data_IF_008828939552
#
_entry.id   IF_008828939552
#
_cell.length_a   1.000
_cell.length_b   1.000
_cell.length_c   1.000
_cell.angle_alpha   90.00
_cell.angle_beta   90.00
_cell.angle_gamma   90.00
#
_symmetry.space_group_name_H-M   'P 1'
#
loop_
_entity.id
_entity.type
_entity.pdbx_description
1 polymer ?
#
# COMPACT_ATOMS: atom_id res chain seq x y z
N UNK A 1 12.36 31.34 -28.57
CA UNK A 1 11.19 30.49 -29.05
C UNK A 1 12.34 28.86 -28.90
N UNK A 2 11.77 28.61 -27.76
CA UNK A 2 12.38 27.25 -27.09
C UNK A 2 12.10 26.37 -28.06
N UNK A 3 13.21 25.44 -28.41
CA UNK A 3 12.88 24.28 -29.61
C UNK A 3 11.60 23.63 -29.05
N UNK A 4 10.92 22.39 -29.62
CA UNK A 4 9.92 21.82 -29.66
C UNK A 4 10.47 20.51 -28.70
N UNK A 5 11.69 20.02 -28.87
CA UNK A 5 12.37 19.23 -28.00
C UNK A 5 12.54 19.50 -26.93
N UNK A 6 13.22 20.98 -26.52
CA UNK A 6 13.40 21.18 -24.95
C UNK A 6 11.92 21.37 -24.24
N UNK A 7 10.59 21.00 -24.78
CA UNK A 7 9.12 20.65 -23.99
C UNK A 7 8.88 19.76 -23.68
N UNK A 8 9.37 18.59 -24.78
CA UNK A 8 9.35 17.07 -24.75
C UNK A 8 10.13 16.27 -24.38
N UNK A 9 11.24 16.65 -23.64
CA UNK A 9 12.48 15.82 -23.17
C UNK A 9 11.69 15.47 -22.05
N UNK A 10 11.51 13.61 -21.63
CA UNK A 10 11.51 12.90 -20.55
C UNK A 10 12.33 13.41 -19.34
N UNK A 11 13.21 13.90 -19.51
CA UNK A 11 14.31 14.18 -18.04
C UNK A 11 13.92 15.43 -17.98
N UNK A 12 13.03 16.23 -18.44
CA UNK A 12 12.76 17.72 -18.09
C UNK A 12 14.30 18.73 -18.76
N UNK A 13 14.02 19.82 -18.16
CA UNK A 13 15.18 21.15 -18.40
C UNK A 13 16.32 20.79 -18.03
N UNK A 14 17.74 20.39 -17.95
CA UNK A 14 18.68 20.18 -17.42
C UNK A 14 19.01 21.38 -16.35
N UNK A 15 18.99 20.90 -15.19
CA UNK A 15 19.27 21.43 -14.53
C UNK A 15 20.64 21.62 -13.22
N UNK A 16 21.16 22.79 -13.14
CA UNK A 16 22.54 22.52 -12.48
C UNK A 16 22.46 22.37 -11.02
N UNK A 17 21.74 22.17 -10.62
CA UNK A 17 21.38 21.87 -9.09
C UNK A 17 20.69 20.81 -8.81
N UNK A 18 20.63 19.51 -8.61
CA UNK A 18 19.86 18.71 -7.98
C UNK A 18 19.95 18.94 -6.02
N UNK A 19 19.04 19.48 -5.73
CA UNK A 19 18.72 19.79 -4.33
C UNK A 19 18.63 18.00 -3.61
N UNK A 20 19.94 17.48 -3.10
CA UNK A 20 20.09 16.22 -2.67
C UNK A 20 19.43 15.66 -1.41
N UNK A 21 19.29 17.03 -0.31
CA UNK A 21 18.23 17.17 0.60
C UNK A 21 16.85 17.11 0.64
N UNK A 22 16.65 16.97 -1.05
CA UNK A 22 14.53 16.89 -1.02
C UNK A 22 14.46 15.40 -1.72
N UNK A 23 15.63 14.21 -1.70
CA UNK A 23 15.33 13.02 -1.86
C UNK A 23 15.86 11.76 -0.71
N UNK A 24 15.02 11.30 -0.39
CA UNK A 24 15.42 9.77 0.73
C UNK A 24 15.31 8.67 0.37
N UNK A 25 16.29 8.25 0.60
CA UNK A 25 16.87 6.42 0.12
C UNK A 25 16.05 5.48 1.76
N UNK A 26 14.96 5.08 0.79
CA UNK A 26 14.15 4.52 1.66
C UNK A 26 14.34 2.47 1.89
N UNK A 27 15.05 2.50 2.97
CA UNK A 27 15.79 0.96 2.86
C UNK A 27 14.61 0.05 3.76
N UNK A 28 14.01 -1.40 2.88
CA UNK A 28 13.27 -1.78 3.98
C UNK A 28 13.99 -2.14 5.94
N UNK A 29 13.28 -2.51 6.62
CA UNK A 29 13.81 -2.84 7.81
C UNK A 29 13.23 -4.59 8.01
N UNK A 30 14.61 -5.35 7.84
CA UNK A 30 15.17 -6.55 8.12
C UNK A 30 14.78 -7.14 9.32
N UNK A 31 14.07 -7.69 9.94
CA UNK A 31 14.25 -8.29 11.36
C UNK A 31 12.89 -9.46 11.44
N UNK A 32 13.41 -10.76 11.38
CA UNK A 32 13.21 -11.95 11.25
C UNK A 32 12.37 -12.47 12.59
N UNK A 33 11.66 -12.80 13.20
CA UNK A 33 11.07 -13.66 13.89
C UNK A 33 9.87 -14.16 14.19
N UNK A 34 8.66 -14.81 13.51
CA UNK A 34 7.72 -15.43 13.44
C UNK A 34 7.33 -16.55 12.86
N UNK A 35 7.20 -17.76 13.37
CA UNK A 35 6.27 -18.89 12.90
C UNK A 35 4.99 -18.75 13.64
N UNK A 36 4.53 -19.20 12.36
CA UNK A 36 2.96 -19.60 12.04
C UNK A 36 1.80 -20.42 11.30
N UNK A 37 1.17 -21.52 12.00
CA UNK A 37 0.49 -22.27 10.84
C UNK A 37 -0.98 -22.05 10.62
N UNK A 38 -1.43 -22.01 9.04
CA UNK A 38 -2.57 -21.67 8.73
C UNK A 38 -3.10 -23.39 8.31
N UNK A 39 -4.29 -23.13 8.97
CA UNK A 39 -5.43 -24.00 8.41
C UNK A 39 -6.59 -23.70 7.94
N UNK A 40 -7.05 -23.48 6.51
CA UNK A 40 -8.61 -23.01 5.81
C UNK A 40 -9.29 -24.27 6.18
N UNK A 41 -10.57 -24.03 6.41
CA UNK A 41 -12.08 -25.19 6.12
C UNK A 41 -12.77 -24.41 5.63
N UNK A 42 -13.01 -25.57 4.69
CA UNK A 42 -13.52 -25.01 3.19
C UNK A 42 -14.68 -26.42 3.02
N UNK A 43 -15.72 -26.47 2.89
CA UNK A 43 -16.48 -27.72 2.91
C UNK A 43 -16.55 -27.32 1.22
N UNK A 44 -16.25 -28.17 0.10
CA UNK A 44 -16.92 -28.69 -1.09
C UNK A 44 -18.48 -28.26 -1.49
N UNK A 45 -18.87 -27.68 -2.55
CA UNK A 45 -20.08 -27.68 -2.97
C UNK A 45 -20.08 -27.62 -4.50
N UNK A 46 -20.61 -28.39 -5.15
CA UNK A 46 -20.55 -28.59 -6.55
C UNK A 46 -21.30 -27.36 -7.36
N UNK A 47 -21.00 -27.16 -8.52
CA UNK A 47 -20.46 -25.99 -9.54
C UNK A 47 -22.75 -25.21 -10.14
N UNK A 48 -21.93 -24.22 -10.04
CA UNK A 48 -22.93 -22.85 -10.87
C UNK A 48 -22.36 -22.08 -10.46
N UNK A 49 -21.55 -21.79 -11.15
CA UNK A 49 -20.44 -20.01 -12.36
C UNK A 49 -20.04 -19.64 -10.61
N UNK A 50 -19.46 -18.67 -10.93
CA UNK A 50 -18.39 -17.74 -10.10
C UNK A 50 -19.59 -17.30 -8.95
N UNK A 51 -19.84 -18.06 -7.38
CA UNK A 51 -21.05 -17.43 -6.67
C UNK A 51 -20.41 -16.99 -5.56
N UNK A 52 -20.98 -16.02 -5.00
CA UNK A 52 -20.03 -15.01 -3.99
C UNK A 52 -20.23 -15.95 -2.63
N UNK A 53 -18.98 -15.83 -2.42
CA UNK A 53 -19.08 -16.26 -0.91
C UNK A 53 -18.49 -15.67 0.15
N UNK A 54 -18.88 -15.66 1.15
CA UNK A 54 -18.70 -14.94 2.52
C UNK A 54 -17.56 -15.42 3.33
N UNK A 55 -16.00 -15.31 3.24
CA UNK A 55 -15.06 -16.39 2.98
C UNK A 55 -14.59 -15.01 4.62
N UNK A 56 -13.82 -16.17 5.20
CA UNK A 56 -13.18 -15.17 6.35
C UNK A 56 -12.03 -16.50 7.14
N UNK A 57 -10.78 -15.34 6.98
CA UNK A 57 -9.54 -15.81 7.04
C UNK A 57 -9.45 -15.42 8.98
N UNK A 58 -8.47 -16.38 9.61
CA UNK A 58 -8.38 -16.01 11.16
C UNK A 58 -6.72 -16.62 11.27
N UNK A 59 -6.25 -15.61 11.47
CA UNK A 59 -4.99 -15.25 11.61
C UNK A 59 -4.62 -15.34 13.50
N UNK A 60 -3.57 -16.03 14.09
CA UNK A 60 -3.75 -16.08 14.99
C UNK A 60 -2.14 -15.05 15.69
N UNK A 61 -2.22 -14.11 16.38
CA UNK A 61 -1.39 -12.89 16.33
C UNK A 61 -1.13 -12.99 17.46
N UNK A 62 0.10 -13.10 18.46
CA UNK A 62 0.47 -13.18 19.83
C UNK A 62 -0.73 -13.69 20.94
N UNK A 63 -1.28 -14.60 20.49
CA UNK A 63 -2.20 -15.84 21.20
C UNK A 63 -3.68 -15.10 21.10
N UNK A 64 -4.03 -14.46 20.56
CA UNK A 64 -5.32 -13.29 19.62
C UNK A 64 -5.25 -14.24 18.22
N UNK A 65 -6.56 -14.41 18.39
CA UNK A 65 -7.47 -15.06 17.01
C UNK A 65 -8.03 -13.33 16.59
N UNK A 66 -7.54 -13.16 15.62
CA UNK A 66 -7.76 -12.01 14.83
C UNK A 66 -8.66 -12.60 13.04
N UNK A 67 -10.36 -12.58 13.44
CA UNK A 67 -11.17 -12.78 11.84
C UNK A 67 -10.93 -12.03 10.96
N UNK A 68 -10.51 -12.18 10.08
CA UNK A 68 -10.44 -11.12 8.97
C UNK A 68 -11.53 -11.53 7.81
N UNK A 69 -12.32 -10.63 7.44
CA UNK A 69 -13.72 -11.02 6.89
C UNK A 69 -13.21 -10.54 4.99
N UNK A 70 -13.16 -11.34 4.45
CA UNK A 70 -12.80 -11.07 2.46
C UNK A 70 -14.16 -10.70 2.24
N UNK A 71 -14.21 -9.48 2.56
CA UNK A 71 -15.71 -8.65 2.19
C UNK A 71 -16.05 -8.37 0.86
N UNK A 72 -14.90 -7.84 0.57
CA UNK A 72 -14.01 -6.67 -0.82
C UNK A 72 -13.60 -7.52 -1.70
N UNK A 73 -13.41 -7.39 -2.96
CA UNK A 73 -12.97 -7.87 -4.39
C UNK A 73 -12.13 -6.56 -4.19
N UNK A 74 -10.96 -7.05 -4.42
CA UNK A 74 -9.71 -5.71 -4.57
C UNK A 74 -8.92 -6.18 -5.49
N UNK A 75 -8.34 -4.92 -6.19
CA UNK A 75 -7.11 -5.31 -6.93
C UNK A 75 -5.76 -5.32 -6.12
N UNK A 76 -5.21 -6.34 -6.38
CA UNK A 76 -3.99 -6.44 -6.24
C UNK A 76 -2.82 -6.45 -7.62
N UNK A 77 -2.26 -4.85 -7.68
CA UNK A 77 -1.28 -4.45 -9.08
C UNK A 77 -0.09 -4.95 -8.48
N UNK A 78 0.98 -5.42 -9.65
CA UNK A 78 2.31 -6.19 -9.08
C UNK A 78 2.92 -4.93 -9.69
N UNK A 79 4.52 -4.67 -8.83
CA UNK A 79 5.26 -3.33 -9.06
C UNK A 79 5.99 -4.03 -9.98
N UNK A 80 6.72 -2.41 -10.88
CA UNK A 80 7.69 -2.89 -12.17
C UNK A 80 8.68 -3.20 -11.53
N UNK A 81 9.84 -4.19 -12.19
CA UNK A 81 10.85 -4.52 -11.75
C UNK A 81 12.17 -2.91 -11.67
N UNK A 82 12.59 -2.77 -11.38
CA UNK A 82 13.53 -1.90 -11.35
C UNK A 82 14.67 -1.99 -11.22
N UNK A 83 15.52 -1.44 -12.47
CA UNK A 83 17.20 -1.61 -12.39
C UNK A 83 18.15 -0.88 -11.99
N UNK A 84 19.11 -0.77 -10.97
CA UNK A 84 19.98 -0.30 -10.43
C UNK A 84 19.88 0.59 -9.21
N UNK A 85 18.98 0.12 -8.05
CA UNK A 85 18.36 0.52 -7.16
C UNK A 85 19.28 0.31 -5.95
N UNK A 86 18.92 1.62 -4.91
CA UNK A 86 17.84 2.34 -4.60
C UNK A 86 17.85 3.18 -5.10
N UNK A 87 16.59 3.51 -5.55
CA UNK A 87 16.37 4.70 -6.24
C UNK A 87 15.25 5.75 -5.61
N UNK A 88 15.78 6.92 -5.32
CA UNK A 88 15.16 8.57 -4.79
C UNK A 88 13.69 8.55 -4.56
N UNK A 89 13.20 8.70 -3.78
CA UNK A 89 11.87 9.02 -3.49
C UNK A 89 12.17 10.34 -2.81
N UNK A 90 11.28 11.50 -3.77
CA UNK A 90 10.81 12.88 -3.81
C UNK A 90 10.11 12.85 -2.07
N UNK A 91 10.64 14.27 -1.96
CA UNK A 91 10.37 14.26 -0.20
C UNK A 91 8.90 14.65 0.16
N UNK A 92 7.97 14.94 -1.33
CA UNK A 92 6.42 15.18 -0.95
C UNK A 92 5.95 13.88 -0.78
N UNK A 93 6.33 12.58 -1.61
CA UNK A 93 5.41 11.73 -1.17
C UNK A 93 5.72 11.13 0.04
N UNK A 94 4.82 11.51 0.56
CA UNK A 94 4.47 10.99 2.34
C UNK A 94 4.05 9.33 2.31
N UNK A 95 4.58 8.62 2.96
CA UNK A 95 4.56 7.47 3.23
C UNK A 95 4.42 6.80 4.90
N UNK A 96 3.90 5.71 5.03
CA UNK A 96 4.42 4.98 6.65
C UNK A 96 4.47 3.73 6.11
N UNK A 97 5.61 3.47 7.38
CA UNK A 97 6.13 1.85 7.08
C UNK A 97 5.34 1.11 8.06
N UNK A 98 4.74 0.41 7.90
CA UNK A 98 4.07 -0.96 9.00
C UNK A 98 4.43 -1.68 9.19
N UNK A 99 5.09 -2.60 10.09
CA UNK A 99 5.08 -4.35 10.05
C UNK A 99 4.04 -4.70 9.94
N UNK A 100 4.15 -6.14 8.90
CA UNK A 100 2.43 -7.65 8.74
C UNK A 100 2.46 -7.29 10.26
N UNK A 101 2.64 -7.78 11.40
CA UNK A 101 2.47 -8.00 12.76
C UNK A 101 1.18 -7.05 13.40
N UNK A 102 2.05 -5.77 12.83
CA UNK A 102 1.36 -4.84 13.71
C UNK A 102 0.11 -4.11 12.57
N UNK A 103 -0.18 -4.36 11.62
CA UNK A 103 -1.10 -4.07 10.70
C UNK A 103 -3.07 -4.50 10.80
N UNK A 104 -3.03 -5.59 12.03
CA UNK A 104 -4.23 -5.61 12.36
C UNK A 104 -4.62 -4.05 13.58
N UNK A 105 -3.53 -3.69 14.00
CA UNK A 105 -3.89 -2.48 14.89
C UNK A 105 -4.52 -1.05 14.39
N UNK A 106 -4.00 -1.09 12.95
CA UNK A 106 -4.37 0.04 11.96
C UNK A 106 -5.50 -0.24 11.41
N UNK A 107 -6.56 0.71 12.09
CA UNK A 107 -7.90 1.04 11.36
C UNK A 107 -8.07 2.32 10.88
N UNK A 108 -9.13 2.45 10.30
CA UNK A 108 -9.49 3.57 9.48
C UNK A 108 -8.21 4.30 8.30
N UNK A 109 -7.32 3.33 7.69
CA UNK A 109 -6.43 3.99 6.96
C UNK A 109 -7.22 4.44 5.60
N UNK A 110 -6.70 5.90 5.63
CA UNK A 110 -7.18 6.68 4.53
C UNK A 110 -8.74 7.28 4.85
N UNK A 111 -9.51 7.32 6.18
CA UNK A 111 -10.51 7.92 6.82
C UNK A 111 -11.83 7.53 5.75
N UNK A 112 -12.03 6.61 5.26
CA UNK A 112 -12.62 5.90 4.01
C UNK A 112 -13.94 5.22 4.81
N UNK A 113 -14.12 4.90 6.27
CA UNK A 113 -14.77 3.95 6.87
C UNK A 113 -15.73 4.36 8.09
N UNK A 114 -14.86 5.49 8.70
CA UNK A 114 -15.33 6.55 10.09
C UNK A 114 -15.39 7.74 9.76
N UNK A 115 -16.40 8.13 8.82
CA UNK A 115 -16.60 9.63 8.55
C UNK A 115 -15.74 10.66 8.62
N UNK A 116 -14.95 10.79 7.38
CA UNK A 116 -14.26 11.76 7.35
C UNK A 116 -14.00 12.23 5.57
N UNK A 117 -15.07 12.65 5.23
CA UNK A 117 -15.01 13.70 3.61
C UNK A 117 -14.53 12.47 2.57
N UNK A 118 -15.84 11.90 1.80
CA UNK A 118 -15.73 11.69 0.53
C UNK A 118 -15.48 13.12 -0.56
N UNK A 119 -14.25 13.32 -0.76
CA UNK A 119 -13.98 14.74 -1.72
C UNK A 119 -14.55 14.28 -2.65
N UNK A 120 -15.68 13.64 -3.11
CA UNK A 120 -15.90 14.08 -4.66
C UNK A 120 -15.89 15.45 -5.11
N UNK A 121 -14.93 16.07 -5.62
CA UNK A 121 -15.37 17.22 -6.05
C UNK A 121 -16.37 17.15 -6.92
N UNK A 122 -17.19 17.72 -6.48
CA UNK A 122 -18.33 18.30 -7.09
C UNK A 122 -18.61 19.65 -6.56
N UNK A 123 -18.00 20.46 -7.81
CA UNK A 123 -18.07 22.23 -7.40
C UNK A 123 -19.14 22.92 -7.34
N UNK A 124 -20.46 22.92 -6.41
CA UNK A 124 -21.12 23.67 -6.42
C UNK A 124 -21.16 25.07 -5.19
N UNK A 125 -21.09 26.49 -5.63
CA UNK A 125 -21.28 27.25 -5.04
C UNK A 125 -21.81 27.43 -3.36
N UNK A 126 -21.95 28.02 -2.38
CA UNK A 126 -22.23 28.56 -1.40
C UNK A 126 -22.11 27.86 -0.31
N UNK A 127 -21.29 29.24 0.31
CA UNK A 127 -21.69 29.97 1.64
C UNK A 127 -21.04 28.89 3.09
N UNK A 128 -19.91 30.02 3.63
CA UNK A 128 -20.14 30.31 4.87
C UNK A 128 -19.92 30.11 6.49
N UNK A 129 -18.72 30.43 6.51
CA UNK A 129 -18.30 30.67 7.94
C UNK A 129 -18.33 29.44 8.84
N UNK A 130 -16.63 29.96 9.58
CA UNK A 130 -16.14 29.43 10.99
C UNK A 130 -15.64 28.29 11.56
N UNK A 131 -14.26 28.60 11.71
CA UNK A 131 -13.51 27.89 12.96
C UNK A 131 -13.65 26.48 12.81
N UNK A 132 -12.37 25.43 12.20
CA UNK A 132 -11.62 25.23 13.81
C UNK A 132 -10.51 24.37 12.73
N UNK A 133 -9.57 24.19 13.53
CA UNK A 133 -8.14 24.57 13.48
C UNK A 133 -7.48 22.85 13.37
N UNK A 134 -8.62 21.46 12.98
CA UNK A 134 -8.59 20.61 12.82
C UNK A 134 -8.48 20.03 11.65
N UNK A 135 -9.22 20.79 10.51
CA UNK A 135 -8.97 20.92 8.81
C UNK A 135 -7.96 20.59 8.27
N UNK A 136 -6.76 21.28 9.23
CA UNK A 136 -5.77 21.63 8.23
C UNK A 136 -4.91 20.36 8.18
N UNK A 137 -4.67 19.86 9.60
CA UNK A 137 -4.39 18.45 9.58
C UNK A 137 -5.23 16.94 8.84
N UNK A 138 -5.85 17.22 8.45
CA UNK A 138 -6.96 16.12 8.16
C UNK A 138 -6.30 16.18 6.29
N UNK A 139 -6.12 17.54 6.17
CA UNK A 139 -5.87 17.35 4.15
C UNK A 139 -4.64 16.61 4.15
N UNK A 140 -2.96 16.51 4.86
CA UNK A 140 -2.03 15.80 4.81
C UNK A 140 -2.39 14.36 5.02
N UNK A 141 -3.22 13.89 5.40
CA UNK A 141 -3.80 12.36 6.02
C UNK A 141 -4.34 11.22 4.66
N UNK A 142 -4.99 12.56 3.52
CA UNK A 142 -5.75 12.12 2.89
C UNK A 142 -4.49 11.45 1.36
N UNK A 143 -3.37 11.41 1.45
CA UNK A 143 -2.44 11.40 0.26
C UNK A 143 -1.58 10.72 0.69
N UNK A 144 -1.57 9.87 1.74
CA UNK A 144 -0.04 9.03 2.44
C UNK A 144 -0.53 8.04 2.02
N UNK A 145 0.58 6.80 1.86
CA UNK A 145 1.28 5.81 1.78
C UNK A 145 1.20 4.75 2.30
N UNK A 146 0.27 3.52 2.63
CA UNK A 146 0.78 2.61 4.42
C UNK A 146 1.84 1.69 2.90
N UNK A 147 2.90 1.32 3.30
CA UNK A 147 4.03 0.60 3.16
C UNK A 147 3.92 -0.31 4.31
N UNK A 148 3.46 -2.07 3.78
CA UNK A 148 2.90 -3.19 4.80
C UNK A 148 4.35 -3.89 4.54
N UNK A 149 5.25 -4.22 5.46
CA UNK A 149 6.66 -4.89 5.00
C UNK A 149 5.70 -6.15 5.64
N UNK A 150 5.81 -7.10 4.58
CA UNK A 150 5.37 -8.73 4.93
C UNK A 150 6.70 -9.67 4.48
N UNK A 151 7.65 -9.36 5.08
CA UNK A 151 8.68 -9.91 4.98
C UNK A 151 8.82 -11.42 6.10
N UNK A 152 9.61 -12.28 5.44
CA UNK A 152 9.75 -14.10 6.41
C UNK A 152 8.83 -14.83 5.80
N UNK A 153 7.41 -14.97 6.67
CA UNK A 153 6.92 -16.08 5.99
C UNK A 153 5.72 -16.04 5.31
N UNK A 154 5.48 -16.63 4.75
CA UNK A 154 4.28 -16.69 3.50
C UNK A 154 3.21 -15.99 3.57
N UNK A 155 2.71 -16.61 5.25
CA UNK A 155 1.54 -16.46 5.82
C UNK A 155 1.42 -14.57 5.92
N UNK A 156 2.57 -13.72 6.60
CA UNK A 156 2.50 -12.52 6.05
C UNK A 156 1.54 -11.71 4.84
N UNK A 157 2.50 -12.33 3.34
CA UNK A 157 1.43 -11.75 2.61
C UNK A 157 0.41 -11.93 2.66
N UNK A 158 0.06 -13.19 2.96
CA UNK A 158 -1.84 -13.85 3.18
C UNK A 158 -2.40 -12.81 3.87
N UNK A 159 -1.80 -12.07 5.02
CA UNK A 159 -2.02 -11.73 6.34
C UNK A 159 -2.18 -9.78 5.80
N UNK A 160 -1.52 -9.29 4.64
CA UNK A 160 -1.44 -7.90 4.19
C UNK A 160 -3.20 -8.34 3.17
N UNK A 161 -2.99 -9.02 2.32
CA UNK A 161 -3.88 -9.45 1.32
C UNK A 161 -4.94 -9.43 2.22
N UNK A 162 -5.30 -10.59 2.99
CA UNK A 162 -6.06 -10.11 3.77
C UNK A 162 -7.16 -8.99 4.78
N UNK A 163 -6.33 -8.68 5.29
CA UNK A 163 -6.27 -6.92 5.55
C UNK A 163 -6.81 -5.75 4.29
N UNK A 164 -6.24 -6.02 3.38
CA UNK A 164 -6.47 -5.35 2.35
C UNK A 164 -8.15 -5.70 1.68
N UNK A 165 -8.64 -6.86 1.92
CA UNK A 165 -9.80 -7.67 1.30
C UNK A 165 -10.84 -7.22 2.78
N UNK A 166 -10.46 -6.88 3.80
CA UNK A 166 -11.31 -6.98 4.74
C UNK A 166 -11.92 -5.50 5.12
N UNK A 167 -10.89 -4.33 4.49
CA UNK A 167 -11.13 -2.92 4.52
C UNK A 167 -11.15 -2.41 3.19
N UNK A 168 -11.24 -3.03 1.73
CA UNK A 168 -11.56 -2.64 0.77
C UNK A 168 -10.76 -2.06 -0.09
N UNK A 169 -9.28 -2.07 0.47
CA UNK A 169 -8.40 -1.29 0.10
C UNK A 169 -7.64 -1.87 -1.52
N UNK A 170 -7.37 -2.00 -2.35
CA UNK A 170 -6.43 -2.10 -3.38
C UNK A 170 -5.12 -1.52 -3.13
N UNK A 171 -3.89 -2.51 -3.40
CA UNK A 171 -2.61 -2.37 -3.22
C UNK A 171 -1.75 -3.27 -4.07
N UNK A 172 -0.44 -2.23 -4.14
CA UNK A 172 0.36 -2.35 -5.12
C UNK A 172 1.79 -3.42 -4.20
N UNK A 173 1.38 -4.46 -4.84
CA UNK A 173 2.37 -5.98 -4.31
C UNK A 173 4.06 -5.53 -5.04
N UNK A 174 5.20 -4.92 -3.89
CA UNK A 174 6.73 -5.10 -4.80
C UNK A 174 7.37 -6.19 -4.31
N UNK A 175 7.79 -6.89 -4.98
CA UNK A 175 8.97 -7.75 -4.53
C UNK A 175 10.18 -7.15 -4.24
N UNK A 176 10.67 -6.88 -3.24
CA UNK A 176 12.34 -5.86 -2.81
C UNK A 176 13.41 -6.51 -3.26
N UNK A 177 13.50 -7.85 -3.66
CA UNK A 177 14.12 -8.13 -4.62
C UNK A 177 14.37 -7.92 -6.27
N UNK A 178 13.50 -7.30 -6.88
CA UNK A 178 13.61 -6.49 -8.20
C UNK A 178 12.87 -5.54 -8.02
N UNK A 179 11.98 -4.62 -6.94
CA UNK A 179 11.58 -2.89 -6.97
C UNK A 179 11.98 -2.40 -5.52
N UNK A 180 12.45 -1.18 -5.75
CA UNK A 180 13.21 -0.39 -4.75
C UNK A 180 11.85 0.09 -4.12
N UNK A 181 11.87 0.19 -2.64
CA UNK A 181 10.60 0.92 -1.87
C UNK A 181 10.13 2.09 -2.40
N UNK A 182 11.21 3.12 -3.28
CA UNK A 182 11.13 4.38 -3.58
C UNK A 182 10.28 3.88 -5.03
N UNK A 183 10.32 3.04 -5.85
CA UNK A 183 10.02 2.82 -7.36
C UNK A 183 8.18 2.24 -6.29
N UNK A 184 8.08 1.52 -5.83
CA UNK A 184 6.94 0.67 -5.34
C UNK A 184 5.91 2.10 -4.76
N UNK A 185 6.44 2.94 -3.73
CA UNK A 185 5.88 4.14 -3.78
C UNK A 185 5.32 5.02 -4.69
N UNK A 186 6.27 5.25 -5.90
CA UNK A 186 5.58 5.81 -6.99
C UNK A 186 4.58 5.29 -7.46
N UNK A 187 5.04 4.22 -7.94
CA UNK A 187 3.49 3.22 -8.02
C UNK A 187 2.36 3.04 -7.74
N UNK A 188 2.40 3.13 -6.50
CA UNK A 188 1.02 3.58 -5.68
C UNK A 188 0.80 4.97 -5.74
N UNK A 189 1.38 5.75 -6.28
CA UNK A 189 1.28 7.26 -6.14
C UNK A 189 0.45 7.82 -7.84
N UNK A 190 1.01 6.64 -8.76
CA UNK A 190 0.44 6.68 -10.05
C UNK A 190 -0.57 5.59 -9.74
N UNK A 191 -0.94 4.86 -10.00
CA UNK A 191 -2.10 3.99 -9.51
C UNK A 191 -3.19 4.88 -8.77
N UNK A 192 -2.85 5.53 -8.10
CA UNK A 192 -4.19 6.43 -6.87
C UNK A 192 -4.37 5.22 -5.47
N UNK A 193 -3.53 4.53 -5.33
CA UNK A 193 -3.54 3.34 -4.71
C UNK A 193 -2.75 3.98 -3.15
N UNK A 194 -2.98 3.44 -1.73
CA UNK A 194 -2.97 4.08 -0.92
C UNK A 194 -2.18 2.88 0.10
N UNK A 195 -2.02 1.91 -0.51
CA UNK A 195 -1.49 0.56 -0.18
C UNK A 195 -0.33 0.18 -1.00
N UNK A 196 0.85 -0.15 -0.30
CA UNK A 196 1.81 -0.90 -0.89
C UNK A 196 2.56 -2.14 0.07
N UNK A 197 2.17 -3.49 -0.19
CA UNK A 197 2.45 -4.57 0.23
C UNK A 197 4.32 -4.99 -0.14
N UNK A 198 5.20 -4.97 0.74
CA UNK A 198 6.50 -5.39 0.51
C UNK A 198 6.80 -6.75 0.76
N UNK A 199 7.03 -7.32 -0.17
CA UNK A 199 7.57 -8.83 -0.08
C UNK A 199 8.69 -9.37 -0.93
N UNK A 200 8.89 -10.63 0.09
CA UNK A 200 10.33 -10.93 -0.48
C UNK A 200 10.20 -12.17 -1.10
N UNK A 201 10.09 -12.24 -2.31
CA UNK A 201 10.13 -13.26 -3.26
C UNK A 201 11.06 -14.56 -3.60
N UNK A 202 12.24 -14.05 -2.49
CA UNK A 202 13.46 -15.35 -2.45
C UNK A 202 13.25 -16.49 -1.59
N UNK A 203 12.03 -16.07 -0.78
CA UNK A 203 11.70 -17.08 0.51
C UNK A 203 11.10 -18.55 0.15
N UNK A 204 10.04 -17.64 -0.62
CA UNK A 204 9.33 -18.90 -1.80
C UNK A 204 10.09 -19.72 -2.37
N UNK A 205 11.22 -19.28 -3.29
CA UNK A 205 11.44 -20.27 -4.32
C UNK A 205 12.67 -21.46 -3.32
N UNK A 206 13.26 -21.28 -2.13
CA UNK A 206 13.98 -22.51 -1.38
C UNK A 206 13.09 -23.52 -1.20
N UNK A 207 12.15 -23.35 -0.66
CA UNK A 207 10.87 -24.71 -0.64
C UNK A 207 10.43 -25.79 -1.82
N UNK A 208 10.52 -24.81 -2.88
CA UNK A 208 10.37 -26.15 -4.63
C UNK A 208 11.22 -27.09 -4.97
#
# INVERSE_FOLDING_TARGET
MTSMSERSDPLGPPAEVFPVSEYKLVSPSHKTNCQSTTRALGAPQPDDGPAWHDATVQFAIDGISWPLRLTFDVSFVSAWPCSGGPHPLFFDYVFETVRVDRIVEVRDWGGLYYGGRVGSRAQGPGSGSSESSAAAQQSEEGEKVLVIEAFGVPDNEVLARAWCSHWGLGAVVADVAKTCVGCAVREAYAATLTVVILVDGRLNEEEE
#
